data_IF_710487694203
#
_entry.id   IF_710487694203
#
_cell.length_a   1.000
_cell.length_b   1.000
_cell.length_c   1.000
_cell.angle_alpha   90.00
_cell.angle_beta   90.00
_cell.angle_gamma   90.00
#
_symmetry.space_group_name_H-M   'P 1'
#
loop_
_entity.id
_entity.type
_entity.pdbx_description
1 polymer ?
#
# COMPACT_ATOMS: atom_id res chain seq x y z
N UNK A 1 -31.52 1.98 17.34
CA UNK A 1 -30.05 2.48 17.30
C UNK A 1 -29.74 2.25 15.70
N UNK A 2 -29.98 3.41 14.68
CA UNK A 2 -29.60 3.42 13.64
C UNK A 2 -28.06 3.05 12.90
N UNK A 3 -27.46 2.16 13.21
CA UNK A 3 -26.17 1.84 12.76
C UNK A 3 -26.56 2.78 11.09
N UNK A 4 -25.47 3.76 11.60
CA UNK A 4 -25.16 4.69 10.53
C UNK A 4 -24.51 4.33 9.53
N UNK A 5 -24.13 3.18 8.49
CA UNK A 5 -22.58 3.23 7.58
C UNK A 5 -22.08 4.37 7.20
N UNK A 6 -20.94 4.34 8.47
CA UNK A 6 -20.08 5.23 7.73
C UNK A 6 -19.10 5.04 6.47
N UNK A 7 -19.57 5.51 5.27
CA UNK A 7 -18.83 5.28 3.98
C UNK A 7 -17.20 6.02 4.06
N UNK A 8 -16.32 5.79 3.25
CA UNK A 8 -15.35 6.10 3.35
C UNK A 8 -15.46 7.43 2.97
N UNK A 9 -14.83 8.52 2.94
CA UNK A 9 -14.87 9.74 2.18
C UNK A 9 -14.60 10.07 1.00
N UNK A 10 -13.52 8.74 0.42
CA UNK A 10 -12.92 8.56 -0.96
C UNK A 10 -14.09 7.76 -1.74
N UNK A 11 -15.60 7.41 -1.34
CA UNK A 11 -16.15 6.76 -2.11
C UNK A 11 -15.78 5.04 -2.21
N UNK A 12 -14.88 4.70 -1.33
CA UNK A 12 -14.02 3.23 -1.10
C UNK A 12 -14.97 2.80 -1.05
N UNK A 13 -14.62 0.71 -1.13
CA UNK A 13 -15.35 -0.10 -0.43
C UNK A 13 -14.91 -0.18 1.13
N UNK A 14 -15.99 -0.56 1.84
CA UNK A 14 -15.56 -1.10 3.02
C UNK A 14 -15.49 -2.90 2.97
N UNK A 15 -13.89 -2.96 3.77
CA UNK A 15 -13.50 -4.11 4.37
C UNK A 15 -13.54 -4.39 5.36
N UNK A 16 -13.60 -5.69 5.29
CA UNK A 16 -13.39 -6.29 6.75
C UNK A 16 -13.09 -5.51 8.17
N UNK A 17 -11.86 -4.83 7.66
CA UNK A 17 -11.08 -4.52 8.82
C UNK A 17 -11.37 -3.06 9.49
N UNK A 18 -12.36 -2.65 8.25
CA UNK A 18 -12.41 -0.99 7.84
C UNK A 18 -12.81 -0.29 9.30
N UNK A 19 -12.46 0.42 9.84
CA UNK A 19 -13.11 0.80 11.04
C UNK A 19 -12.73 2.67 11.34
N UNK A 20 -13.42 3.40 10.80
CA UNK A 20 -13.10 5.02 10.25
C UNK A 20 -13.36 5.18 11.90
N UNK A 21 -13.21 5.14 13.09
CA UNK A 21 -13.17 5.66 14.54
C UNK A 21 -11.49 5.30 15.04
N UNK A 22 -11.12 4.90 14.13
CA UNK A 22 -9.38 4.61 14.32
C UNK A 22 -8.70 5.97 13.55
N UNK A 23 -7.07 6.00 14.06
CA UNK A 23 -6.32 6.59 13.37
C UNK A 23 -5.89 5.67 12.14
N UNK A 24 -5.94 4.40 11.79
CA UNK A 24 -5.42 3.72 10.40
C UNK A 24 -7.03 2.71 10.57
N UNK A 25 -7.79 3.49 9.57
CA UNK A 25 -8.86 1.99 9.80
C UNK A 25 -8.96 1.07 8.83
N UNK A 26 -7.77 0.84 8.26
CA UNK A 26 -7.45 -0.94 7.93
C UNK A 26 -5.71 -1.07 8.04
N UNK A 27 -5.95 -1.61 9.37
CA UNK A 27 -4.27 -1.52 10.28
C UNK A 27 -3.52 -2.34 9.26
N UNK A 28 -4.50 -3.70 9.11
CA UNK A 28 -3.31 -4.78 8.31
C UNK A 28 -2.96 -4.86 7.29
N UNK A 29 -3.83 -3.99 6.21
CA UNK A 29 -3.83 -3.30 4.52
C UNK A 29 -2.93 -2.55 4.81
N UNK A 30 -2.41 -1.35 5.61
CA UNK A 30 -1.54 -0.52 6.00
C UNK A 30 -0.23 -1.34 6.28
N UNK A 31 -0.33 -2.35 7.45
CA UNK A 31 1.20 -2.88 7.42
C UNK A 31 1.67 -3.82 6.00
N UNK A 32 0.80 -4.33 5.54
CA UNK A 32 1.45 -5.52 4.23
C UNK A 32 1.60 -4.38 3.14
N UNK A 33 0.90 -3.38 2.87
CA UNK A 33 1.47 -2.05 1.81
C UNK A 33 2.82 -1.61 2.10
N UNK A 34 3.04 -1.07 3.59
CA UNK A 34 4.40 -0.67 4.10
C UNK A 34 5.03 -1.69 4.22
N UNK A 35 4.77 -3.18 3.94
CA UNK A 35 5.63 -4.35 4.05
C UNK A 35 6.37 -4.34 1.99
N UNK A 36 4.80 -4.32 1.28
CA UNK A 36 5.76 -4.37 -0.01
C UNK A 36 6.84 -2.86 0.10
N UNK A 37 6.54 -1.80 0.46
CA UNK A 37 7.34 -0.62 0.37
C UNK A 37 8.66 -0.99 0.60
N UNK A 38 8.91 -1.97 1.82
CA UNK A 38 10.05 -2.35 2.42
C UNK A 38 10.70 -2.75 1.37
N UNK A 39 10.53 -4.08 0.60
CA UNK A 39 10.60 -5.11 -0.51
C UNK A 39 11.33 -3.88 -1.58
N UNK A 40 10.57 -3.39 -1.90
CA UNK A 40 10.67 -2.51 -2.55
C UNK A 40 12.02 -1.59 -2.57
N UNK A 41 11.87 -0.75 -1.60
CA UNK A 41 13.63 -0.48 -1.08
C UNK A 41 14.73 -1.30 -1.11
N UNK A 42 14.24 -2.54 -0.23
CA UNK A 42 15.66 -3.32 -0.47
C UNK A 42 16.12 -3.76 -1.99
N UNK A 43 15.04 -4.32 -3.15
CA UNK A 43 15.27 -4.46 -4.42
C UNK A 43 15.74 -3.01 -4.63
N UNK A 44 15.66 -1.94 -4.90
CA UNK A 44 16.22 -0.39 -5.38
C UNK A 44 17.41 -0.68 -4.86
N UNK A 45 17.82 -0.95 -3.85
CA UNK A 45 19.18 -1.14 -3.56
C UNK A 45 20.32 -2.41 -3.79
N UNK A 46 19.69 -3.22 -4.22
CA UNK A 46 20.32 -4.65 -4.39
C UNK A 46 20.53 -4.29 -6.35
N UNK A 47 19.97 -3.88 -6.80
CA UNK A 47 19.99 -3.30 -8.41
C UNK A 47 20.38 -2.09 -8.55
N UNK A 48 20.57 -1.58 -7.54
CA UNK A 48 21.45 -0.20 -7.88
C UNK A 48 22.99 -0.72 -8.69
N UNK A 49 22.71 0.74 -9.51
CA UNK A 49 23.67 0.07 -10.77
C UNK A 49 23.51 -0.61 -12.06
N UNK A 50 22.75 -1.80 -11.76
CA UNK A 50 22.61 -2.93 -13.18
C UNK A 50 21.16 -2.77 -13.30
N UNK A 51 20.41 -1.70 -13.21
CA UNK A 51 18.90 -1.44 -13.70
C UNK A 51 18.96 -1.94 -14.95
N UNK A 52 19.53 -1.27 -15.89
CA UNK A 52 19.39 -1.81 -17.69
C UNK A 52 19.59 -3.28 -17.33
N UNK A 53 20.36 -3.63 -16.62
CA UNK A 53 20.27 -5.61 -17.16
C UNK A 53 19.63 -5.88 -16.71
N UNK A 54 18.15 -5.41 -15.96
CA UNK A 54 17.55 -6.32 -14.96
C UNK A 54 15.91 -5.80 -15.31
N UNK A 55 15.61 -4.96 -16.66
CA UNK A 55 14.41 -4.28 -16.90
C UNK A 55 13.39 -4.81 -16.23
N UNK A 56 13.23 -5.86 -16.16
CA UNK A 56 11.43 -6.32 -15.73
C UNK A 56 11.70 -6.47 -14.79
N UNK A 57 13.08 -6.41 -13.54
CA UNK A 57 12.28 -5.85 -11.98
C UNK A 57 12.61 -4.70 -11.94
N UNK A 58 13.16 -3.43 -12.75
CA UNK A 58 13.42 -2.33 -12.71
C UNK A 58 11.75 -1.88 -12.68
N UNK A 59 11.46 -2.07 -13.97
CA UNK A 59 9.52 -1.64 -14.09
C UNK A 59 8.92 -2.16 -12.90
N UNK A 60 9.12 -3.50 -12.50
CA UNK A 60 8.09 -4.28 -11.29
C UNK A 60 8.65 -3.46 -10.08
N UNK A 61 9.67 -2.94 -9.57
CA UNK A 61 9.60 -1.89 -8.71
C UNK A 61 9.12 -0.92 -9.01
N UNK A 62 8.98 -0.38 -10.15
CA UNK A 62 8.39 1.02 -10.05
C UNK A 62 6.75 0.81 -9.93
N UNK A 63 5.91 0.16 -10.21
CA UNK A 63 4.82 -0.60 -10.00
C UNK A 63 4.71 -1.20 -8.84
N UNK A 64 5.93 -1.44 -8.07
CA UNK A 64 5.11 -2.07 -6.66
C UNK A 64 6.14 -0.76 -5.55
N UNK A 65 6.23 0.37 -5.75
CA UNK A 65 6.51 1.76 -5.08
C UNK A 65 4.75 2.13 -5.75
N UNK A 66 4.42 2.11 -6.03
CA UNK A 66 3.00 3.06 -7.35
C UNK A 66 1.80 1.98 -6.55
N UNK A 67 2.30 0.89 -5.95
CA UNK A 67 0.97 0.25 -5.48
C UNK A 67 1.12 0.19 -4.05
N UNK A 68 1.95 -0.11 -3.37
CA UNK A 68 2.70 0.29 -1.98
C UNK A 68 2.27 1.78 -1.44
N UNK A 69 2.91 2.91 -1.98
CA UNK A 69 2.42 4.01 -1.41
C UNK A 69 0.67 4.34 -1.62
N UNK A 70 0.73 3.84 -2.80
CA UNK A 70 -1.30 3.92 -2.80
C UNK A 70 -1.34 3.05 -1.80
N UNK A 71 -1.09 1.76 -1.52
CA UNK A 71 -1.80 0.98 -0.82
C UNK A 71 -1.69 1.33 1.02
N UNK A 72 -0.66 2.32 1.30
CA UNK A 72 -0.03 2.67 2.68
C UNK A 72 -1.12 3.78 2.89
N UNK A 73 -1.44 4.88 1.59
CA UNK A 73 -1.79 5.71 1.68
C UNK A 73 -3.39 6.04 1.85
N UNK A 74 -3.77 4.69 1.44
CA UNK A 74 -5.29 4.37 0.84
C UNK A 74 -5.84 4.13 2.59
N UNK A 75 -5.44 2.95 2.96
CA UNK A 75 -5.55 2.06 4.23
C UNK A 75 -5.12 2.35 5.63
N UNK A 76 -4.17 3.49 5.71
CA UNK A 76 -3.25 4.34 6.44
C UNK A 76 -4.34 5.19 7.04
#
# INVERSE_FOLDING_TARGET
MSLIIQNPPDGGTIYTETNLSQLFPEPLNTITSCFFLAIAVYWTFKLWGNFKQHVFLSIALVLLYIGGIGGTTYHG
#
